data_IF_860856696384
#
_entry.id   IF_860856696384
#
_cell.length_a   1.000
_cell.length_b   1.000
_cell.length_c   1.000
_cell.angle_alpha   90.00
_cell.angle_beta   90.00
_cell.angle_gamma   90.00
#
_symmetry.space_group_name_H-M   'P 1'
#
loop_
_entity.id
_entity.type
_entity.pdbx_description
1 polymer ?
#
# COMPACT_ATOMS: atom_id res chain seq x y z
N UNK A 1 -8.69 -20.49 -4.06
CA UNK A 1 -8.36 -19.61 -3.41
C UNK A 1 -8.80 -18.46 -4.99
N UNK A 2 -9.57 -17.25 -3.73
CA UNK A 2 -10.25 -16.33 -4.38
C UNK A 2 -9.84 -15.61 -5.34
N UNK A 3 -9.59 -14.99 -6.43
CA UNK A 3 -8.87 -15.02 -7.66
C UNK A 3 -9.69 -12.98 -7.33
N UNK A 4 -10.23 -12.65 -6.36
CA UNK A 4 -10.49 -11.58 -6.54
C UNK A 4 -9.20 -10.53 -5.84
N UNK A 5 -9.63 -9.34 -6.32
CA UNK A 5 -7.99 -8.66 -5.36
C UNK A 5 -8.61 -7.99 -4.32
N UNK A 6 -7.87 -7.65 -3.50
CA UNK A 6 -8.18 -6.98 -2.12
C UNK A 6 -8.35 -5.94 -2.59
N UNK A 7 -9.73 -5.54 -1.93
CA UNK A 7 -9.97 -3.67 -2.25
C UNK A 7 -8.72 -2.91 -0.92
N UNK A 8 -8.25 -1.38 -1.12
CA UNK A 8 -7.56 -1.03 -0.25
C UNK A 8 -8.66 0.42 0.13
N UNK A 9 -8.18 0.38 1.28
CA UNK A 9 -8.24 1.37 2.16
C UNK A 9 -7.42 2.66 2.97
N UNK A 10 -8.15 3.79 2.73
CA UNK A 10 -6.74 4.60 3.00
C UNK A 10 -7.34 4.92 4.87
N UNK A 11 -5.70 5.05 5.62
CA UNK A 11 -6.47 5.21 6.47
C UNK A 11 -6.39 7.34 6.34
N UNK A 12 -6.99 8.27 7.09
CA UNK A 12 -7.23 9.04 7.19
C UNK A 12 -5.80 10.10 6.77
N UNK A 13 -4.64 9.60 7.38
CA UNK A 13 -3.11 10.19 6.69
C UNK A 13 -3.17 10.30 5.27
N UNK A 14 -3.50 8.90 5.06
CA UNK A 14 -2.67 8.58 3.47
C UNK A 14 -4.05 9.14 2.57
N UNK A 15 -5.08 9.53 3.22
CA UNK A 15 -6.52 9.93 2.09
C UNK A 15 -5.94 11.53 2.19
N UNK A 16 -5.33 12.18 3.22
CA UNK A 16 -4.74 13.54 2.88
C UNK A 16 -3.69 13.57 1.81
N UNK A 17 -2.35 13.04 1.90
CA UNK A 17 -1.39 12.64 1.21
C UNK A 17 -2.03 12.41 0.14
N UNK A 18 -2.98 11.54 -0.41
CA UNK A 18 -3.02 11.45 -1.94
C UNK A 18 -4.29 12.77 -2.61
N UNK A 19 -4.35 13.75 -1.55
CA UNK A 19 -5.36 15.40 -2.18
C UNK A 19 -4.26 15.74 -2.33
N UNK A 20 -3.12 15.96 -2.11
CA UNK A 20 -1.81 16.70 -2.08
C UNK A 20 -0.70 15.94 -3.09
N UNK A 21 -0.71 15.02 -3.45
CA UNK A 21 -0.16 14.10 -4.79
C UNK A 21 -0.68 15.01 -6.49
N UNK A 22 0.57 15.23 -7.34
CA UNK A 22 0.40 15.76 -8.20
C UNK A 22 -0.02 14.22 -9.30
N UNK A 23 -0.78 14.87 -10.74
CA UNK A 23 -1.72 13.93 -10.74
C UNK A 23 -0.66 12.62 -11.53
N UNK A 24 0.57 12.42 -12.23
CA UNK A 24 1.17 11.74 -12.63
C UNK A 24 1.54 10.63 -11.06
N UNK A 25 2.10 11.07 -9.97
CA UNK A 25 1.96 10.01 -8.80
C UNK A 25 0.76 9.46 -8.41
N UNK A 26 -0.48 10.43 -8.87
CA UNK A 26 -1.76 9.35 -8.37
C UNK A 26 -1.79 8.53 -9.26
N UNK A 27 -1.54 8.47 -10.38
CA UNK A 27 -1.66 7.12 -10.96
C UNK A 27 -0.50 6.21 -11.05
N UNK A 28 0.43 6.54 -10.58
CA UNK A 28 1.68 5.38 -9.98
C UNK A 28 1.06 5.01 -8.88
N UNK A 29 0.64 5.72 -8.43
CA UNK A 29 0.14 5.27 -6.46
C UNK A 29 -1.03 4.12 -7.03
N UNK A 30 -2.42 4.62 -8.05
CA UNK A 30 -3.48 3.42 -8.39
C UNK A 30 -2.34 2.24 -9.07
N UNK A 31 -1.45 2.08 -9.60
CA UNK A 31 -1.27 1.20 -10.69
C UNK A 31 -0.21 0.22 -9.63
N UNK A 32 0.31 1.01 -8.46
CA UNK A 32 0.78 0.52 -7.33
C UNK A 32 0.20 -0.56 -6.74
N UNK A 33 -1.44 0.20 -6.03
CA UNK A 33 -1.82 -0.35 -5.63
C UNK A 33 -2.82 -1.78 -6.16
N UNK A 34 -3.04 -1.68 -7.68
CA UNK A 34 -3.43 -2.10 -8.40
C UNK A 34 -2.54 -3.53 -8.28
N UNK A 35 -1.43 -3.77 -8.33
CA UNK A 35 -0.15 -4.80 -8.35
C UNK A 35 -0.66 -5.35 -6.65
N UNK A 36 0.11 -4.20 -5.69
CA UNK A 36 -0.31 -4.98 -4.27
C UNK A 36 -1.79 -5.40 -4.10
N UNK A 37 -2.84 -5.16 -4.51
CA UNK A 37 -4.30 -5.84 -4.46
C UNK A 37 -4.52 -7.39 -4.95
N UNK A 38 -3.31 -7.17 -6.23
CA UNK A 38 -3.60 -8.78 -6.79
C UNK A 38 -2.08 -9.51 -6.09
N UNK A 39 -1.34 -9.07 -5.75
CA UNK A 39 -0.29 -9.71 -5.32
C UNK A 39 -0.09 -9.23 -3.66
N UNK A 40 -1.36 -9.34 -2.64
CA UNK A 40 -0.49 -8.80 -1.15
C UNK A 40 -0.06 -8.76 -0.05
N UNK A 41 0.89 -9.90 -0.76
CA UNK A 41 2.61 -10.48 -0.22
C UNK A 41 3.68 -10.27 -1.37
N UNK A 42 3.55 -9.72 -2.51
CA UNK A 42 3.85 -9.26 -3.64
C UNK A 42 5.51 -8.75 -3.25
N UNK A 43 4.97 -7.85 -2.55
CA UNK A 43 6.01 -6.65 -1.78
C UNK A 43 6.95 -7.25 -0.93
N UNK A 44 8.01 -6.42 -0.25
CA UNK A 44 8.65 -6.79 1.11
C UNK A 44 7.76 -6.50 2.22
N UNK A 45 8.29 -7.37 3.38
CA UNK A 45 8.16 -6.25 5.01
C UNK A 45 8.55 -4.84 5.03
N UNK A 46 7.92 -4.10 5.48
CA UNK A 46 7.99 -2.70 5.83
C UNK A 46 9.63 -2.87 6.78
N UNK A 47 9.57 -3.05 8.08
CA UNK A 47 10.82 -3.20 8.63
C UNK A 47 10.85 -5.34 9.02
N UNK A 48 12.08 -5.56 8.50
CA UNK A 48 12.85 -6.95 8.06
C UNK A 48 13.21 -7.56 9.91
N UNK A 49 12.99 -6.76 10.83
CA UNK A 49 13.56 -6.77 12.12
C UNK A 49 12.36 -6.61 13.17
N UNK A 50 11.45 -6.30 12.64
CA UNK A 50 10.11 -6.55 13.20
C UNK A 50 9.25 -8.22 13.26
N UNK A 51 9.51 -8.88 13.86
CA UNK A 51 8.41 -10.31 13.77
C UNK A 51 7.41 -10.06 14.19
N UNK A 52 6.76 -8.57 14.38
CA UNK A 52 5.09 -8.79 14.85
C UNK A 52 4.58 -7.83 13.43
N UNK A 53 5.41 -6.94 12.70
CA UNK A 53 5.16 -6.89 11.21
C UNK A 53 5.25 -7.69 10.28
N UNK A 54 5.28 -8.54 10.42
CA UNK A 54 4.85 -9.49 9.20
C UNK A 54 4.15 -8.99 8.45
N UNK A 55 2.65 -8.50 8.45
CA UNK A 55 1.69 -7.97 7.92
C UNK A 55 1.61 -6.96 7.51
N UNK A 56 2.65 -6.28 7.49
CA UNK A 56 3.06 -4.62 7.36
C UNK A 56 4.16 -4.43 6.07
N UNK A 57 3.53 -4.32 5.02
CA UNK A 57 4.09 -4.33 3.87
C UNK A 57 4.65 -3.01 3.03
N UNK A 58 5.68 -2.59 2.38
CA UNK A 58 6.26 -1.49 2.05
C UNK A 58 6.44 -1.54 0.13
N UNK A 59 5.66 -0.97 -0.24
CA UNK A 59 5.83 -1.20 -2.29
C UNK A 59 6.36 0.14 -2.50
N UNK A 60 7.23 0.49 -3.18
CA UNK A 60 7.93 1.32 -3.87
C UNK A 60 8.01 1.55 -5.69
N UNK A 61 7.39 2.61 -6.29
CA UNK A 61 7.77 2.96 -7.22
C UNK A 61 8.37 4.52 -7.64
N UNK A 62 9.65 4.52 -8.33
CA UNK A 62 10.31 5.75 -8.12
C UNK A 62 10.04 6.49 -7.21
N UNK A 63 9.63 7.79 -6.95
CA UNK A 63 9.91 8.32 -5.74
C UNK A 63 8.22 8.53 -4.65
N UNK A 64 7.58 7.29 -5.00
CA UNK A 64 6.24 7.13 -4.42
C UNK A 64 6.35 6.07 -3.61
N UNK A 65 6.37 5.73 -2.14
CA UNK A 65 6.20 4.80 -1.26
C UNK A 65 5.17 4.51 -0.73
N UNK A 66 4.45 3.45 -0.28
CA UNK A 66 3.33 3.07 0.27
C UNK A 66 3.16 2.01 1.22
N UNK A 67 3.15 2.32 2.42
CA UNK A 67 2.88 1.35 4.20
C UNK A 67 1.66 0.98 3.65
N UNK A 68 1.87 -0.25 3.92
CA UNK A 68 -0.02 -0.71 3.89
C UNK A 68 0.31 -2.21 4.92
N UNK A 69 -0.94 -2.50 5.29
CA UNK A 69 -1.51 -3.54 6.94
C UNK A 69 -1.86 -4.64 5.78
N UNK A 70 -1.83 -6.12 6.02
CA UNK A 70 -2.63 -6.60 5.66
C UNK A 70 -3.73 -7.51 6.78
N UNK A 71 -4.89 -6.82 6.48
CA UNK A 71 -5.80 -7.32 7.10
C UNK A 71 -5.96 -9.09 6.40
N UNK A 72 -6.04 -10.12 7.24
CA UNK A 72 -6.13 -11.11 6.44
C UNK A 72 -7.74 -11.49 6.91
N UNK A 73 -8.31 -10.82 8.28
CA UNK A 73 -9.26 -11.75 8.56
C UNK A 73 -10.47 -10.77 7.47
N UNK A 74 -10.60 -9.79 7.67
CA UNK A 74 -11.13 -8.76 6.65
C UNK A 74 -10.58 -8.83 5.48
N UNK A 75 -9.59 -9.61 4.38
CA UNK A 75 -9.37 -9.80 3.07
C UNK A 75 -9.02 -8.22 2.39
N UNK A 76 -8.61 -7.09 3.15
CA UNK A 76 -8.12 -6.15 2.44
C UNK A 76 -6.74 -5.24 2.69
N UNK A 77 -6.75 -4.66 1.93
CA UNK A 77 -5.07 -3.84 2.02
C UNK A 77 -5.87 -2.51 3.17
N UNK A 78 -4.59 -2.27 4.27
CA UNK A 78 -5.52 -0.84 4.89
C UNK A 78 -4.02 -0.30 4.36
N UNK A 79 -3.80 1.02 4.06
CA UNK A 79 -2.70 2.13 3.62
C UNK A 79 -2.59 2.41 4.41
N UNK A 80 -1.66 2.11 5.56
CA UNK A 80 -1.23 3.11 6.48
C UNK A 80 -0.83 4.73 6.11
N UNK A 81 0.27 4.48 5.30
CA UNK A 81 1.30 5.89 5.09
C UNK A 81 1.61 6.29 3.69
N UNK A 82 1.33 6.98 2.55
CA UNK A 82 2.01 7.97 1.64
C UNK A 82 2.77 8.41 1.66
N UNK A 83 3.93 7.79 0.92
CA UNK A 83 5.42 8.89 1.17
C UNK A 83 5.81 9.42 -0.39
N UNK A 84 5.77 10.64 -0.55
CA UNK A 84 5.89 11.09 -1.82
C UNK A 84 7.41 12.20 -1.86
N UNK A 85 8.44 11.97 -2.60
CA UNK A 85 9.41 12.28 -2.44
C UNK A 85 9.93 13.70 -3.09
N UNK A 86 8.82 13.99 -3.89
CA UNK A 86 8.85 15.38 -4.85
C UNK A 86 8.14 15.59 -6.10
#
# INVERSE_FOLDING_TARGET
>A
MSNEPWPARLSPQAAKTLGDLPDHAKEMLRDLLDIAARSPWGFPQWNANDPEGEDVRAASAGQLSVIYFLNRHQRHLSVLDIVWLG
#
